data_IF_113531704639
#
_entry.id   IF_113531704639
#
_cell.length_a   1.000
_cell.length_b   1.000
_cell.length_c   1.000
_cell.angle_alpha   90.00
_cell.angle_beta   90.00
_cell.angle_gamma   90.00
#
_symmetry.space_group_name_H-M   'P 1'
#
loop_
_entity.id
_entity.type
_entity.pdbx_description
1 polymer ?
#
# COMPACT_ATOMS: atom_id res chain seq x y z
N UNK A 1 -10.02 -37.11 11.12
CA UNK A 1 -9.12 -36.46 11.73
C UNK A 1 -9.35 -34.74 11.40
N UNK A 2 -9.31 -34.30 12.64
CA UNK A 2 -8.90 -32.64 12.06
C UNK A 2 -8.24 -32.41 12.26
N UNK A 3 -7.54 -31.55 11.22
CA UNK A 3 -6.47 -30.72 10.66
C UNK A 3 -6.04 -29.94 11.48
N UNK A 4 -4.04 -29.80 11.95
CA UNK A 4 -3.60 -29.51 12.52
C UNK A 4 -3.69 -28.00 11.80
N UNK A 5 -3.47 -26.85 12.86
CA UNK A 5 -2.97 -25.20 12.04
C UNK A 5 -1.77 -25.76 11.43
N UNK A 6 -0.57 -26.62 11.64
CA UNK A 6 0.36 -27.21 10.76
C UNK A 6 -0.04 -27.65 9.65
N UNK A 7 -0.52 -28.40 9.40
CA UNK A 7 -1.77 -29.53 8.39
C UNK A 7 -2.28 -28.23 7.21
N UNK A 8 -2.90 -27.18 8.37
CA UNK A 8 -3.43 -26.13 7.16
C UNK A 8 -2.37 -25.80 6.41
N UNK A 9 -1.24 -24.91 7.52
CA UNK A 9 0.11 -24.19 6.73
C UNK A 9 0.41 -25.06 5.83
N UNK A 10 0.86 -26.26 5.84
CA UNK A 10 1.73 -27.44 4.87
C UNK A 10 0.76 -27.61 3.57
N UNK A 11 -0.32 -27.19 3.57
CA UNK A 11 -1.37 -27.54 2.15
C UNK A 11 -1.66 -25.90 1.77
N UNK A 12 -1.55 -25.05 2.06
CA UNK A 12 -1.48 -23.49 2.24
C UNK A 12 -0.24 -23.53 1.44
N UNK A 13 1.12 -23.94 1.75
CA UNK A 13 1.95 -23.69 0.85
C UNK A 13 2.79 -25.17 -0.29
N UNK A 14 1.88 -25.94 -0.26
CA UNK A 14 1.68 -26.76 -1.26
C UNK A 14 1.04 -26.41 -2.50
N UNK A 15 -0.34 -25.62 -2.19
CA UNK A 15 -1.31 -24.90 -2.97
C UNK A 15 -0.74 -23.61 -4.31
N UNK A 16 0.29 -23.81 -4.01
CA UNK A 16 1.00 -22.39 -4.56
C UNK A 16 0.59 -20.91 -3.90
N UNK A 17 1.30 -19.70 -3.89
CA UNK A 17 1.49 -18.14 -3.47
C UNK A 17 1.77 -18.37 -2.07
N UNK A 18 2.86 -18.40 -1.41
CA UNK A 18 3.01 -18.00 0.21
C UNK A 18 3.26 -16.53 0.33
N UNK A 19 2.77 -15.34 -0.98
CA UNK A 19 2.38 -14.47 0.21
C UNK A 19 1.60 -13.42 -0.92
N UNK A 20 0.78 -12.93 -0.15
CA UNK A 20 -0.23 -11.95 -0.60
C UNK A 20 -0.32 -11.52 -2.19
N UNK A 21 0.97 -10.80 -2.04
CA UNK A 21 1.43 -10.35 -3.83
C UNK A 21 1.80 -11.50 -4.83
N UNK A 22 2.47 -12.49 -4.15
CA UNK A 22 2.53 -13.96 -5.20
C UNK A 22 0.85 -14.30 -5.92
N UNK A 23 0.34 -14.58 -4.76
CA UNK A 23 -0.98 -14.76 -4.90
C UNK A 23 -1.73 -13.91 -6.25
N UNK A 24 -1.84 -12.96 -5.51
CA UNK A 24 -2.42 -11.64 -6.83
C UNK A 24 -2.02 -11.35 -7.99
N UNK A 25 -0.31 -11.87 -8.24
CA UNK A 25 0.66 -12.00 -9.31
C UNK A 25 -0.05 -13.28 -9.90
N UNK A 26 -0.44 -14.68 -9.52
CA UNK A 26 -0.49 -15.89 -9.91
C UNK A 26 -1.89 -16.23 -10.40
N UNK A 27 -2.87 -15.45 -9.73
CA UNK A 27 -4.60 -15.11 -10.23
C UNK A 27 -4.46 -14.34 -11.51
N UNK A 28 -3.59 -13.00 -11.69
CA UNK A 28 -3.38 -11.93 -12.89
C UNK A 28 -3.16 -13.06 -13.60
N UNK A 29 -1.77 -13.50 -13.82
CA UNK A 29 -1.83 -14.41 -14.71
C UNK A 29 -2.66 -15.35 -15.25
N UNK A 30 -3.40 -16.44 -14.61
CA UNK A 30 -4.18 -17.32 -14.81
C UNK A 30 -6.05 -16.80 -15.43
N UNK A 31 -6.04 -15.66 -14.42
CA UNK A 31 -7.15 -14.98 -15.02
C UNK A 31 -7.94 -13.23 -14.98
N UNK A 32 -6.67 -13.04 -16.25
CA UNK A 32 -6.25 -11.69 -16.28
C UNK A 32 -8.04 -10.95 -16.53
N UNK A 33 -8.66 -11.09 -16.97
CA UNK A 33 -10.28 -10.58 -17.13
C UNK A 33 -11.00 -10.92 -16.50
N UNK A 34 -10.68 -11.30 -15.30
CA UNK A 34 -11.74 -11.91 -14.34
C UNK A 34 -11.75 -10.87 -13.47
N UNK A 35 -12.57 -9.69 -12.58
CA UNK A 35 -13.03 -8.57 -11.89
C UNK A 35 -12.62 -9.58 -10.28
N UNK A 36 -11.88 -8.44 -10.52
CA UNK A 36 -10.89 -8.61 -9.24
C UNK A 36 -11.94 -7.77 -7.90
N UNK A 37 -11.97 -6.33 -8.00
CA UNK A 37 -12.93 -5.80 -7.54
C UNK A 37 -14.07 -4.78 -7.96
N UNK A 38 -14.86 -4.40 -7.59
CA UNK A 38 -16.36 -3.43 -7.73
C UNK A 38 -16.27 -2.47 -6.60
N UNK A 39 -16.46 -0.95 -7.25
CA UNK A 39 -16.19 0.32 -5.85
C UNK A 39 -17.81 0.84 -7.19
N UNK A 40 -18.63 1.93 -6.32
CA UNK A 40 -19.45 2.79 -6.91
C UNK A 40 -18.60 4.08 -6.61
N UNK A 41 -18.66 4.68 -7.99
CA UNK A 41 -17.90 5.98 -8.67
C UNK A 41 -19.60 6.67 -8.99
N UNK A 42 -20.07 7.66 -8.37
CA UNK A 42 -20.85 8.75 -8.92
C UNK A 42 -22.46 7.92 -8.81
N UNK A 43 -22.82 6.66 -8.54
CA UNK A 43 -24.15 5.91 -8.32
C UNK A 43 -23.64 5.02 -9.85
N UNK A 44 -22.55 4.82 -10.33
CA UNK A 44 -22.28 3.58 -11.06
C UNK A 44 -21.42 2.86 -10.90
N UNK A 45 -21.57 1.54 -11.43
CA UNK A 45 -20.55 0.32 -10.94
C UNK A 45 -19.35 0.57 -11.83
N UNK A 46 -18.14 0.60 -10.97
CA UNK A 46 -16.93 0.74 -11.61
C UNK A 46 -16.13 -1.26 -11.38
N UNK A 47 -15.22 -1.32 -12.80
CA UNK A 47 -14.66 -2.80 -11.93
C UNK A 47 -13.49 -3.10 -12.35
N UNK A 48 -12.50 -3.51 -11.92
CA UNK A 48 -10.95 -3.74 -11.80
C UNK A 48 -10.69 -5.41 -11.88
N UNK A 49 -10.09 -5.00 -13.11
CA UNK A 49 -9.91 -6.95 -13.87
C UNK A 49 -8.33 -7.34 -12.81
N UNK A 50 -7.94 -8.37 -12.72
CA UNK A 50 -7.01 -8.68 -11.89
C UNK A 50 -5.90 -8.64 -12.74
N UNK A 51 -5.80 -8.26 -13.99
CA UNK A 51 -4.91 -7.66 -14.79
C UNK A 51 -4.41 -5.96 -14.64
N UNK A 52 -5.17 -5.26 -14.75
CA UNK A 52 -5.39 -3.96 -13.76
C UNK A 52 -5.22 -3.78 -12.42
N UNK A 53 -5.40 -4.69 -11.50
CA UNK A 53 -4.90 -4.54 -10.17
C UNK A 53 -3.35 -4.85 -9.96
N UNK A 54 -3.47 -6.11 -10.91
CA UNK A 54 -1.46 -6.28 -10.96
C UNK A 54 -0.69 -5.34 -11.42
N UNK A 55 -0.93 -4.70 -12.84
CA UNK A 55 -0.67 -3.39 -13.23
C UNK A 55 -0.36 -2.54 -12.64
N UNK A 56 -1.24 -1.83 -12.00
CA UNK A 56 -1.59 -0.70 -11.06
C UNK A 56 -0.45 -1.15 -9.52
N UNK A 57 -0.83 -2.01 -8.99
CA UNK A 57 0.04 -2.60 -7.89
C UNK A 57 1.41 -2.69 -8.55
N UNK A 58 2.23 -3.28 -9.66
CA UNK A 58 3.39 -2.96 -10.00
C UNK A 58 4.00 -1.59 -10.59
N UNK A 59 2.83 -0.55 -11.13
CA UNK A 59 3.48 0.93 -10.91
C UNK A 59 3.84 1.35 -9.25
N UNK A 60 2.87 1.50 -8.40
CA UNK A 60 2.89 1.40 -6.87
C UNK A 60 4.31 1.07 -6.59
N UNK A 61 4.93 -0.64 -6.66
CA UNK A 61 5.80 -0.84 -6.64
C UNK A 61 7.07 -0.01 -6.93
N UNK A 62 7.24 0.23 -8.51
CA UNK A 62 8.09 0.89 -9.06
C UNK A 62 8.57 2.56 -8.57
N UNK A 63 7.33 2.96 -8.42
CA UNK A 63 7.46 4.75 -7.77
C UNK A 63 7.97 4.35 -6.96
N UNK A 64 7.53 3.50 -5.30
CA UNK A 64 8.54 3.29 -4.34
C UNK A 64 9.92 2.93 -4.37
N UNK A 65 9.86 2.28 -5.48
CA UNK A 65 11.56 1.96 -5.72
C UNK A 65 12.18 3.39 -6.06
N UNK A 66 11.82 4.06 -6.92
CA UNK A 66 12.09 5.38 -7.40
C UNK A 66 12.25 6.72 -6.21
N UNK A 67 11.33 6.53 -5.09
CA UNK A 67 11.52 6.89 -4.24
C UNK A 67 12.71 6.79 -2.83
N UNK A 68 13.30 5.46 -3.50
CA UNK A 68 14.22 5.37 -2.48
C UNK A 68 13.42 3.97 -1.49
N UNK A 69 12.43 3.62 -1.72
CA UNK A 69 11.88 2.86 -0.29
C UNK A 69 12.64 1.27 -0.84
N UNK A 70 13.30 0.64 0.19
CA UNK A 70 13.76 -0.61 0.33
C UNK A 70 12.87 -1.84 1.36
N UNK A 71 13.43 -3.05 0.86
CA UNK A 71 12.77 -4.32 1.73
C UNK A 71 12.75 -4.22 3.24
N UNK A 72 12.20 -4.12 3.85
CA UNK A 72 11.33 -3.77 5.46
C UNK A 72 11.03 -2.13 5.60
N UNK A 73 11.47 -1.58 4.69
CA UNK A 73 10.64 -0.13 5.17
C UNK A 73 9.23 -0.17 5.42
N UNK A 74 8.87 0.81 6.16
CA UNK A 74 7.51 1.13 6.27
C UNK A 74 6.95 2.32 4.90
N UNK A 75 5.56 1.98 4.57
CA UNK A 75 4.79 2.72 3.85
C UNK A 75 3.46 2.64 4.53
N UNK A 76 2.88 4.43 4.87
CA UNK A 76 1.71 4.33 5.09
C UNK A 76 0.96 4.53 4.31
N UNK A 77 -1.18 3.84 4.50
CA UNK A 77 -2.11 4.29 3.62
C UNK A 77 -3.02 4.54 5.06
N UNK A 78 -3.34 6.25 4.61
CA UNK A 78 -4.71 6.52 5.71
C UNK A 78 -5.55 6.71 4.41
N UNK A 79 -6.89 5.59 4.63
CA UNK A 79 -8.06 6.01 3.58
C UNK A 79 -8.72 5.10 4.23
N UNK A 80 -10.10 4.90 3.85
CA UNK A 80 -11.02 4.07 3.74
C UNK A 80 -11.10 3.34 2.90
N UNK A 81 -11.72 1.93 2.60
CA UNK A 81 -11.63 0.82 1.77
C UNK A 81 -11.97 1.18 0.10
N UNK A 82 -11.18 1.53 -0.43
CA UNK A 82 -10.92 1.66 -2.13
C UNK A 82 -9.76 1.29 -2.97
N UNK A 83 -10.13 0.88 -4.21
CA UNK A 83 -9.30 0.29 -4.94
C UNK A 83 -7.45 1.14 -5.20
N UNK A 84 -7.29 2.21 -4.55
CA UNK A 84 -6.16 2.41 -4.52
C UNK A 84 -5.30 2.17 -3.05
N UNK A 85 -6.18 1.66 -2.60
CA UNK A 85 -6.09 1.31 -0.90
C UNK A 85 -5.37 -0.58 -1.60
N UNK A 86 -5.81 -0.67 -2.46
CA UNK A 86 -5.28 -1.98 -2.36
C UNK A 86 -4.09 -2.10 -3.48
N UNK A 87 -4.12 -1.33 -4.35
CA UNK A 87 -3.06 -0.96 -5.28
C UNK A 87 -1.43 -0.42 -4.78
N UNK A 88 -1.65 0.56 -3.58
CA UNK A 88 -0.60 0.83 -2.62
C UNK A 88 -0.09 -0.54 -1.48
N UNK A 89 -1.29 -1.18 -1.03
CA UNK A 89 -0.94 -2.21 -0.31
C UNK A 89 -0.28 -3.35 -1.04
N UNK A 90 -0.46 -3.78 -1.96
CA UNK A 90 -0.27 -5.26 -2.63
C UNK A 90 1.40 -4.73 -3.52
N UNK A 91 0.93 -3.43 -3.82
CA UNK A 91 2.40 -2.54 -4.42
C UNK A 91 3.90 -2.59 -3.31
N UNK A 92 3.26 -2.14 -1.87
CA UNK A 92 4.77 -2.41 -1.29
C UNK A 92 4.74 -3.53 -0.92
N UNK A 93 4.07 -4.54 -0.23
CA UNK A 93 4.33 -5.34 -0.17
C UNK A 93 4.96 -6.27 -1.44
N UNK A 94 4.55 -6.46 -2.41
CA UNK A 94 5.41 -6.79 -3.31
C UNK A 94 7.13 -6.66 -3.96
N UNK A 95 7.79 -5.27 -3.16
CA UNK A 95 8.92 -5.38 -2.99
C UNK A 95 9.46 -5.29 -1.53
N UNK A 96 8.59 -5.99 -0.58
CA UNK A 96 9.26 -6.40 0.16
C UNK A 96 9.22 -5.47 1.54
N UNK A 97 8.49 -3.98 0.92
CA UNK A 97 8.27 -3.12 2.07
C UNK A 97 6.78 -3.73 2.78
N UNK A 98 6.68 -2.53 4.11
CA UNK A 98 5.62 -2.94 5.00
C UNK A 98 4.56 -2.06 4.60
N UNK A 99 3.43 -2.84 4.73
CA UNK A 99 2.16 -1.91 4.81
C UNK A 99 2.31 -1.05 5.75
N UNK A 100 1.41 -0.07 6.47
CA UNK A 100 1.08 0.29 7.59
C UNK A 100 -0.40 1.02 7.54
N UNK A 101 -1.36 0.38 8.34
CA UNK A 101 -2.74 1.04 8.12
C UNK A 101 -2.98 1.89 9.05
N UNK A 102 -3.61 3.15 8.54
CA UNK A 102 -3.79 4.52 9.33
C UNK A 102 -5.58 4.33 9.51
N UNK A 103 -6.19 4.21 10.61
CA UNK A 103 -7.45 4.76 10.69
C UNK A 103 -8.34 6.74 9.79
N UNK A 104 -8.53 6.85 8.70
CA UNK A 104 -8.97 8.18 8.58
C UNK A 104 -9.60 9.20 9.43
N UNK A 105 -9.81 7.75 10.71
CA UNK A 105 -10.38 9.09 12.20
C UNK A 105 -9.13 9.43 12.62
N UNK A 106 -7.99 9.34 12.59
CA UNK A 106 -7.13 9.32 13.76
C UNK A 106 -6.87 10.72 13.38
N UNK A 107 -6.79 11.72 14.74
CA UNK A 107 -6.29 13.12 14.62
C UNK A 107 -4.93 13.29 13.95
N UNK A 108 -4.46 14.55 13.65
CA UNK A 108 -3.27 14.64 13.25
C UNK A 108 -1.96 14.44 14.71
N UNK A 109 -2.08 14.54 15.77
CA UNK A 109 -1.43 14.17 16.68
C UNK A 109 -1.07 12.24 16.96
N UNK A 110 -1.96 11.53 16.55
CA UNK A 110 -1.95 10.06 16.63
C UNK A 110 -1.03 9.63 14.85
N UNK A 111 -1.66 10.68 14.10
CA UNK A 111 -0.81 9.97 12.79
C UNK A 111 0.11 10.87 12.48
N UNK A 112 0.88 11.82 13.54
CA UNK A 112 2.44 11.90 13.51
C UNK A 112 2.97 10.75 14.40
N UNK A 113 2.47 10.14 15.50
CA UNK A 113 2.86 9.50 16.07
C UNK A 113 3.04 7.64 15.37
N UNK A 114 2.05 7.34 14.63
CA UNK A 114 1.81 6.48 13.81
C UNK A 114 3.01 7.03 12.63
N UNK A 115 3.08 7.59 11.75
CA UNK A 115 4.16 8.06 10.92
C UNK A 115 5.59 7.99 11.63
N UNK A 116 5.45 8.40 13.14
CA UNK A 116 7.03 8.63 13.35
C UNK A 116 7.54 7.54 13.96
N UNK A 117 7.31 6.19 14.64
CA UNK A 117 6.71 4.92 14.89
C UNK A 117 7.26 3.97 14.14
N UNK A 118 6.29 4.14 13.09
CA UNK A 118 6.57 2.94 11.78
C UNK A 118 8.10 3.59 11.00
N UNK A 119 8.46 5.01 11.29
CA UNK A 119 9.73 4.98 10.14
C UNK A 119 9.10 5.02 8.86
N UNK A 120 7.64 5.76 8.34
CA UNK A 120 7.26 4.92 6.81
C UNK A 120 7.58 6.50 6.18
N UNK A 121 8.07 6.34 5.15
CA UNK A 121 9.27 7.07 4.20
C UNK A 121 7.99 7.95 3.36
N UNK A 122 6.47 7.03 2.49
CA UNK A 122 5.76 7.48 2.03
C UNK A 122 4.28 7.41 2.54
N UNK A 123 3.47 8.21 2.92
CA UNK A 123 2.04 8.52 2.57
C UNK A 123 1.12 8.14 1.79
N UNK A 124 0.54 7.74 2.04
CA UNK A 124 -1.27 7.56 0.94
C UNK A 124 -2.15 8.32 1.28
N UNK A 125 -2.53 8.97 0.98
CA UNK A 125 -3.56 10.04 2.20
C UNK A 125 -4.95 10.22 1.07
N UNK A 126 -6.29 9.50 1.47
CA UNK A 126 -7.48 9.43 0.96
C UNK A 126 -7.41 10.95 0.16
N UNK A 127 -7.64 11.72 1.03
CA UNK A 127 -8.47 13.16 0.65
C UNK A 127 -7.62 14.25 1.09
N UNK A 128 -8.18 15.29 1.26
CA UNK A 128 -7.46 16.70 1.54
C UNK A 128 -7.47 16.70 2.88
N UNK A 129 -8.94 15.82 3.84
CA UNK A 129 -8.56 16.12 5.14
C UNK A 129 -7.39 14.84 5.70
N UNK A 130 -7.20 13.82 5.11
CA UNK A 130 -5.77 13.08 5.46
C UNK A 130 -4.52 13.95 4.99
N UNK A 131 -4.51 14.62 3.87
CA UNK A 131 -3.32 15.61 3.60
C UNK A 131 -3.08 16.64 4.74
N UNK A 132 -4.36 17.21 5.18
CA UNK A 132 -3.94 18.57 6.05
C UNK A 132 -3.45 18.19 7.45
N UNK A 133 -4.05 17.09 8.03
CA UNK A 133 -3.28 16.32 9.42
C UNK A 133 -2.29 15.55 8.84
N UNK A 134 -1.24 15.72 8.32
CA UNK A 134 -0.45 14.94 7.54
C UNK A 134 0.52 16.37 7.48
N UNK A 135 0.03 17.10 6.83
CA UNK A 135 0.86 18.62 6.89
C UNK A 135 1.02 19.61 8.25
N UNK A 136 -0.11 19.31 8.86
CA UNK A 136 0.17 20.02 10.42
C UNK A 136 1.06 19.60 11.02
N UNK A 137 1.56 18.03 11.01
CA UNK A 137 2.52 17.73 11.68
C UNK A 137 4.23 17.43 10.61
N UNK A 138 4.22 18.05 9.68
CA UNK A 138 5.07 17.63 8.44
C UNK A 138 6.34 17.65 8.80
N UNK A 139 6.90 19.25 10.02
CA UNK A 139 7.86 19.40 10.24
C UNK A 139 8.57 18.27 11.37
N UNK A 140 7.84 17.74 11.62
CA UNK A 140 8.55 16.30 12.95
C UNK A 140 8.20 15.24 12.25
N UNK A 141 7.76 15.17 10.76
CA UNK A 141 8.59 14.02 9.97
C UNK A 141 9.27 13.65 9.02
N UNK A 142 10.71 14.05 9.58
CA UNK A 142 11.84 14.21 8.57
C UNK A 142 11.92 13.22 7.96
N UNK A 143 11.44 11.84 8.11
CA UNK A 143 11.92 10.27 7.39
C UNK A 143 10.83 10.54 5.92
N UNK A 144 9.49 11.10 6.05
CA UNK A 144 8.10 11.23 5.30
C UNK A 144 9.07 12.29 4.39
N UNK A 145 8.99 11.42 3.05
CA UNK A 145 9.75 11.89 1.74
C UNK A 145 8.36 12.67 0.72
N UNK A 146 6.83 11.83 0.69
CA UNK A 146 6.05 11.85 0.11
C UNK A 146 4.26 11.81 0.64
N UNK A 147 4.16 12.98 0.10
CA UNK A 147 2.62 12.34 0.86
C UNK A 147 1.53 12.50 -0.33
N UNK A 148 1.20 10.86 -0.65
CA UNK A 148 0.61 10.75 -1.77
C UNK A 148 -0.92 10.73 -2.02
N UNK A 149 -1.78 11.51 -2.58
CA UNK A 149 -3.27 11.64 -2.28
C UNK A 149 -3.99 11.33 -3.21
N UNK A 150 -4.87 10.63 -3.53
CA UNK A 150 -5.87 9.86 -4.11
C UNK A 150 -6.89 11.17 -4.84
N UNK A 151 -7.57 11.58 -3.79
CA UNK A 151 -8.51 12.21 -4.40
C UNK A 151 -7.99 13.92 -4.98
N UNK A 152 -8.07 14.68 -5.79
CA UNK A 152 -8.09 16.00 -6.33
C UNK A 152 -9.09 16.82 -5.52
N UNK A 153 -9.82 16.41 -5.12
CA UNK A 153 -11.08 17.18 -4.63
C UNK A 153 -10.28 18.15 -3.35
N UNK A 154 -10.23 19.46 -3.31
CA UNK A 154 -9.65 20.07 -2.29
C UNK A 154 -8.41 20.48 -2.68
N UNK A 155 -7.69 20.02 -3.61
CA UNK A 155 -6.34 20.20 -3.44
C UNK A 155 -5.45 21.24 -4.56
N UNK A 156 -6.72 22.31 -4.98
CA UNK A 156 -6.89 23.28 -5.94
C UNK A 156 -5.13 24.24 -5.29
N UNK A 157 -5.16 24.32 -4.25
CA UNK A 157 -4.48 25.75 -3.51
C UNK A 157 -3.52 24.79 -2.59
N UNK A 158 -2.88 23.63 -2.62
CA UNK A 158 -2.14 23.38 -1.85
C UNK A 158 -0.93 23.12 -2.70
N UNK A 159 -0.01 23.73 -2.32
CA UNK A 159 1.92 23.87 -3.17
C UNK A 159 3.41 23.47 -1.64
N UNK A 160 3.10 22.08 -2.18
CA UNK A 160 3.72 21.61 -0.66
C UNK A 160 4.98 20.69 -1.33
N UNK A 161 6.20 20.84 -1.75
CA UNK A 161 6.67 19.92 -2.04
C UNK A 161 7.07 18.27 -2.02
N UNK A 162 6.67 17.72 -1.21
CA UNK A 162 5.90 16.33 -0.88
C UNK A 162 4.78 16.14 -1.10
N UNK A 163 4.30 16.89 -1.39
CA UNK A 163 2.92 16.69 -2.17
C UNK A 163 2.58 16.17 -3.48
N UNK A 164 2.11 15.02 -3.97
CA UNK A 164 2.14 14.78 -5.41
C UNK A 164 0.42 13.68 -5.16
N UNK A 165 -0.07 13.71 -6.78
CA UNK A 165 -1.14 13.07 -7.07
C UNK A 165 -0.86 11.51 -7.17
N UNK A 166 -1.80 10.59 -6.86
CA UNK A 166 -1.57 9.00 -7.51
C UNK A 166 -1.57 9.15 -8.63
N UNK A 167 -2.17 10.07 -9.40
CA UNK A 167 -2.14 9.62 -10.94
C UNK A 167 -0.91 10.13 -11.19
N UNK A 168 0.58 11.17 -11.00
CA UNK A 168 1.76 11.43 -11.14
C UNK A 168 2.93 10.24 -10.67
N UNK A 169 1.97 9.68 -8.91
CA UNK A 169 2.94 8.62 -8.57
C UNK A 169 3.12 7.57 -9.69
N UNK A 170 1.45 7.07 -9.75
CA UNK A 170 1.95 5.96 -11.14
C UNK A 170 2.01 6.28 -12.36
N UNK A 171 2.14 7.52 -12.69
CA UNK A 171 2.74 7.63 -14.03
C UNK A 171 4.49 7.50 -14.14
N UNK A 172 5.08 7.74 -13.11
CA UNK A 172 6.19 7.64 -12.14
C UNK A 172 6.60 6.10 -12.46
N UNK A 173 5.99 5.45 -12.08
CA UNK A 173 5.77 3.88 -11.49
C UNK A 173 5.89 3.15 -13.19
N UNK A 174 5.02 3.65 -14.17
CA UNK A 174 4.43 2.87 -15.26
C UNK A 174 5.92 3.59 -16.11
N UNK A 175 6.72 4.56 -16.01
CA UNK A 175 7.90 4.75 -17.12
C UNK A 175 9.12 3.96 -15.89
N UNK A 176 9.00 3.55 -15.14
CA UNK A 176 10.17 2.59 -14.71
C UNK A 176 9.90 1.10 -14.36
N UNK A 177 8.82 0.71 -14.63
CA UNK A 177 7.94 -0.58 -15.35
C UNK A 177 8.16 -0.84 -16.73
N UNK A 178 8.15 0.42 -17.74
CA UNK A 178 8.31 0.22 -18.76
C UNK A 178 9.82 -0.43 -19.32
N UNK A 179 10.30 0.29 -18.19
CA UNK A 179 12.15 0.40 -18.34
C UNK A 179 12.98 -0.85 -17.55
N UNK A 180 11.88 -1.89 -16.80
CA UNK A 180 12.58 -2.98 -16.10
C UNK A 180 11.05 -3.33 -15.54
N UNK A 181 10.57 -4.38 -16.45
CA UNK A 181 9.00 -5.07 -16.62
C UNK A 181 9.39 -6.51 -15.38
N UNK A 182 10.32 -7.13 -15.34
CA UNK A 182 10.61 -8.32 -14.64
C UNK A 182 10.59 -7.65 -13.41
N UNK A 183 11.13 -6.73 -12.39
CA UNK A 183 12.07 -6.44 -11.35
C UNK A 183 10.79 -6.64 -10.24
N UNK A 184 9.25 -6.35 -10.26
CA UNK A 184 8.88 -6.76 -9.05
C UNK A 184 8.46 -8.12 -9.12
N UNK A 185 8.43 -9.12 -10.15
CA UNK A 185 8.04 -10.60 -10.41
C UNK A 185 9.43 -11.24 -9.57
N UNK A 186 10.75 -10.58 -9.40
CA UNK A 186 11.72 -11.12 -9.43
C UNK A 186 12.16 -10.68 -8.04
N UNK A 187 11.37 -9.43 -7.33
CA UNK A 187 11.65 -9.11 -5.84
C UNK A 187 10.61 -10.08 -5.36
N UNK A 188 9.36 -10.44 -5.69
CA UNK A 188 8.36 -11.11 -4.96
C UNK A 188 9.08 -12.55 -4.58
N UNK A 189 9.53 -13.03 -5.59
CA UNK A 189 10.37 -14.44 -5.97
C UNK A 189 11.36 -14.33 -4.56
N UNK A 190 11.94 -13.21 -3.94
CA UNK A 190 12.99 -13.48 -3.04
C UNK A 190 12.45 -13.26 -1.27
N UNK A 191 10.62 -13.19 -1.54
CA UNK A 191 10.09 -13.09 -0.37
C UNK A 191 9.72 -14.40 0.72
N UNK A 192 9.95 -13.98 1.74
CA UNK A 192 9.48 -15.50 2.82
C UNK A 192 8.11 -14.89 3.46
N UNK A 193 7.52 -16.20 3.37
CA UNK A 193 6.40 -16.08 4.43
C UNK A 193 6.16 -15.80 5.65
N UNK A 194 7.64 -15.84 6.51
CA UNK A 194 7.98 -14.99 7.75
C UNK A 194 8.25 -13.69 7.78
N UNK A 195 7.92 -12.92 6.35
CA UNK A 195 8.54 -11.52 5.69
C UNK A 195 7.42 -11.03 6.64
N UNK A 196 7.49 -9.54 7.40
CA UNK A 196 6.10 -8.76 7.75
C UNK A 196 6.13 -7.81 6.68
N UNK A 197 4.31 -7.80 6.22
CA UNK A 197 3.91 -7.54 5.18
C UNK A 197 3.06 -6.40 5.72
N UNK A 198 2.34 -6.58 6.77
CA UNK A 198 1.39 -5.30 7.47
C UNK A 198 1.96 -5.02 8.91
N UNK A 199 1.71 -3.86 9.13
CA UNK A 199 1.89 -3.44 10.16
C UNK A 199 0.02 -3.15 10.73
N UNK A 200 -0.15 -3.29 12.00
CA UNK A 200 -1.77 -2.74 12.15
C UNK A 200 -1.35 -2.65 13.75
N UNK A 201 -2.06 -1.16 13.95
CA UNK A 201 -2.02 -0.34 15.06
C UNK A 201 -3.35 -0.58 15.90
N UNK A 202 -2.93 -1.39 16.83
CA UNK A 202 -4.40 -1.40 17.61
C UNK A 202 -4.33 -0.47 18.95
N UNK A 203 -5.65 0.38 19.48
CA UNK A 203 -5.23 0.88 20.62
C UNK A 203 -5.39 -0.57 22.02
N UNK A 204 -4.16 0.00 22.45
CA UNK A 204 -4.24 -0.67 24.18
C UNK A 204 -4.79 -0.41 24.75
N UNK A 205 -5.14 -1.33 26.40
CA UNK A 205 -6.15 -1.04 27.13
C UNK A 205 -5.31 0.43 27.91
N UNK A 206 -3.93 0.23 27.95
CA UNK A 206 -3.19 1.54 28.29
C UNK A 206 -1.60 1.55 27.55
N UNK A 207 -2.23 3.34 27.70
CA UNK A 207 -1.12 3.75 26.83
C UNK A 207 -1.32 4.41 25.20
N UNK A 208 -0.35 4.72 24.40
CA UNK A 208 -0.19 4.78 22.64
C UNK A 208 -0.50 3.52 22.40
N UNK A 209 -1.01 3.83 20.63
CA UNK A 209 -1.15 1.93 20.30
C UNK A 209 -0.24 1.75 19.78
N UNK A 210 -0.01 0.20 19.29
CA UNK A 210 1.05 -0.37 19.50
C UNK A 210 0.89 -1.24 18.24
N UNK A 211 1.93 -1.26 17.62
CA UNK A 211 1.79 -2.05 16.25
C UNK A 211 2.01 -3.13 16.55
N UNK A 212 1.28 -4.43 15.36
CA UNK A 212 1.27 -5.64 15.71
C UNK A 212 1.47 -6.24 14.18
#
# INVERSE_FOLDING_TARGET
MALTMNDIYEILRNEGGRTPSEKVMEVSKDHPEKIAMRYKEFGIWQETTYKDFWLKSNYVSMALRFFGVESGESVAIQSENRPEWFFADIGTQSIGAVSVGLYPTNPSAEVKYLLSHSESKILFAEDQEQVDKALEVIDSLPQLEKIVYFENKGMYSYDHPKLMTFSEFLDIGKSEYDSFPEFVENEIKKLDDNDVAIMVYTSGTTGPPKGS
#
